data_IF_060294447045
#
_entry.id   IF_060294447045
#
_cell.length_a   1.000
_cell.length_b   1.000
_cell.length_c   1.000
_cell.angle_alpha   90.00
_cell.angle_beta   90.00
_cell.angle_gamma   90.00
#
_symmetry.space_group_name_H-M   'P 1'
#
loop_
_entity.id
_entity.type
_entity.pdbx_description
1 polymer ?
#
# COMPACT_ATOMS: atom_id res chain seq x y z
N UNK A 1 -61.57 -5.67 -9.96
CA UNK A 1 -60.51 -4.68 -9.71
C UNK A 1 -59.89 -4.86 -8.38
N UNK A 2 -59.97 -6.09 -7.78
CA UNK A 2 -59.49 -6.37 -6.38
C UNK A 2 -58.45 -7.68 -7.18
N UNK A 3 -58.47 -8.44 -8.06
CA UNK A 3 -57.25 -8.76 -8.71
C UNK A 3 -56.08 -8.30 -9.34
N UNK A 4 -56.37 -7.08 -9.89
CA UNK A 4 -55.14 -5.94 -10.50
C UNK A 4 -54.49 -5.73 -10.03
N UNK A 5 -54.90 -5.37 -8.59
CA UNK A 5 -54.11 -4.82 -7.21
C UNK A 5 -52.83 -5.36 -6.72
N UNK A 6 -53.56 -7.22 -6.71
CA UNK A 6 -52.83 -7.54 -6.06
C UNK A 6 -51.84 -8.25 -6.90
N UNK A 7 -51.51 -7.92 -8.31
CA UNK A 7 -50.54 -8.43 -9.11
C UNK A 7 -49.40 -7.28 -9.24
N UNK A 8 -50.11 -5.88 -9.01
CA UNK A 8 -48.89 -4.58 -9.07
C UNK A 8 -48.24 -4.86 -7.24
N UNK A 9 -48.76 -5.42 -6.33
CA UNK A 9 -48.01 -5.79 -4.65
C UNK A 9 -47.09 -6.85 -5.21
N UNK A 10 -47.35 -7.89 -6.08
CA UNK A 10 -46.21 -8.83 -6.02
C UNK A 10 -45.30 -8.17 -6.80
N UNK A 11 -45.33 -7.97 -8.01
CA UNK A 11 -44.38 -7.39 -9.03
C UNK A 11 -43.53 -6.08 -8.54
N UNK A 12 -43.78 -5.48 -7.60
CA UNK A 12 -43.33 -3.86 -6.15
C UNK A 12 -42.31 -5.07 -5.44
N UNK A 13 -42.94 -6.38 -5.24
CA UNK A 13 -42.17 -7.08 -3.89
C UNK A 13 -40.81 -7.34 -5.00
N UNK A 14 -40.71 -7.81 -6.14
CA UNK A 14 -39.58 -8.59 -6.76
C UNK A 14 -38.55 -7.54 -6.88
N UNK A 15 -39.23 -6.46 -7.12
CA UNK A 15 -38.00 -5.16 -7.58
C UNK A 15 -37.19 -4.81 -6.36
N UNK A 16 -37.43 -5.38 -5.31
CA UNK A 16 -36.48 -4.60 -3.64
C UNK A 16 -36.11 -5.86 -3.23
N UNK A 17 -35.48 -7.21 -4.18
CA UNK A 17 -34.54 -8.29 -3.60
C UNK A 17 -33.41 -8.60 -4.92
N UNK A 18 -32.80 -6.99 -5.17
CA UNK A 18 -31.41 -7.29 -5.78
C UNK A 18 -30.84 -5.95 -5.09
N UNK A 19 -30.58 -5.39 -4.31
CA UNK A 19 -29.45 -4.99 -3.05
C UNK A 19 -28.95 -6.16 -3.25
N UNK A 20 -27.71 -6.47 -4.48
CA UNK A 20 -26.59 -6.99 -4.49
C UNK A 20 -25.47 -6.60 -2.86
N UNK A 21 -25.76 -7.63 -1.89
CA UNK A 21 -25.12 -7.00 -0.61
C UNK A 21 -23.72 -7.51 -1.28
N UNK A 22 -22.56 -6.64 -1.10
CA UNK A 22 -21.31 -6.89 -1.69
C UNK A 22 -20.61 -7.95 -0.47
N UNK A 23 -20.45 -8.97 -1.13
CA UNK A 23 -20.21 -10.35 -0.10
C UNK A 23 -19.01 -10.31 -0.14
N UNK A 24 -18.60 -9.08 1.33
CA UNK A 24 -16.72 -8.97 1.91
C UNK A 24 -17.26 -10.66 2.74
N UNK A 25 -15.83 -10.88 2.10
CA UNK A 25 -15.17 -12.15 2.89
C UNK A 25 -13.53 -12.06 3.28
N UNK A 26 -14.04 -12.15 4.41
CA UNK A 26 -12.45 -11.56 5.56
C UNK A 26 -12.21 -13.39 6.17
N UNK A 27 -11.23 -13.49 6.71
CA UNK A 27 -10.45 -14.62 7.49
C UNK A 27 -8.63 -14.60 7.39
N UNK A 28 -8.60 -15.79 7.83
CA UNK A 28 -6.87 -16.19 7.90
C UNK A 28 -6.27 -17.10 7.24
N UNK A 29 -4.93 -17.00 6.62
CA UNK A 29 -4.26 -18.05 6.03
C UNK A 29 -3.23 -18.62 7.19
N UNK A 30 -2.42 -19.67 7.06
CA UNK A 30 -1.44 -19.42 8.19
C UNK A 30 -0.17 -19.67 7.25
N UNK A 31 1.14 -18.90 7.72
CA UNK A 31 2.40 -18.83 7.24
C UNK A 31 3.62 -18.66 7.85
N UNK A 32 4.43 -19.02 7.42
CA UNK A 32 5.90 -19.07 7.75
C UNK A 32 5.76 -18.07 9.38
N UNK A 33 5.89 -18.59 10.37
CA UNK A 33 5.58 -17.79 11.86
C UNK A 33 4.53 -17.10 12.28
N UNK A 34 3.05 -17.79 11.77
CA UNK A 34 1.65 -17.59 12.12
C UNK A 34 0.70 -17.45 11.20
N UNK A 35 -0.02 -16.69 11.95
CA UNK A 35 -1.62 -16.05 10.93
C UNK A 35 -1.45 -15.03 10.48
N UNK A 36 -2.16 -14.85 9.17
CA UNK A 36 -2.00 -13.57 8.58
C UNK A 36 -3.62 -13.26 8.49
N UNK A 37 -4.49 -12.26 8.71
CA UNK A 37 -5.73 -11.96 8.37
C UNK A 37 -5.84 -11.11 6.90
N UNK A 38 -7.01 -11.53 6.54
CA UNK A 38 -7.17 -11.28 5.02
C UNK A 38 -8.63 -10.68 4.95
N UNK A 39 -8.93 -9.78 3.69
CA UNK A 39 -9.92 -9.29 3.78
C UNK A 39 -10.16 -8.88 2.07
N UNK A 40 -11.37 -9.70 1.33
CA UNK A 40 -12.01 -9.38 -0.16
C UNK A 40 -13.27 -8.86 -0.17
N UNK A 41 -12.97 -7.47 -1.31
CA UNK A 41 -14.35 -6.96 -1.28
C UNK A 41 -14.52 -6.96 -2.69
N UNK A 42 -15.73 -7.21 -2.66
CA UNK A 42 -16.04 -6.92 -4.40
C UNK A 42 -15.96 -8.41 -5.01
N UNK A 43 -16.79 -8.74 -5.80
CA UNK A 43 -17.10 -9.92 -6.83
C UNK A 43 -16.98 -9.67 -8.22
N UNK A 44 -16.76 -9.00 -8.61
CA UNK A 44 -16.57 -8.49 -10.42
C UNK A 44 -15.83 -9.33 -11.09
N UNK A 45 -16.12 -9.12 -12.29
CA UNK A 45 -15.60 -10.51 -12.94
C UNK A 45 -13.97 -10.08 -13.86
N UNK A 46 -13.25 -8.28 -13.08
CA UNK A 46 -12.09 -8.08 -13.55
C UNK A 46 -11.10 -9.28 -12.77
N UNK A 47 -9.75 -9.43 -13.42
CA UNK A 47 -8.67 -9.63 -12.41
C UNK A 47 -8.46 -9.53 -11.28
N UNK A 48 -8.04 -10.70 -10.02
CA UNK A 48 -8.30 -9.85 -8.77
C UNK A 48 -6.75 -8.71 -8.32
N UNK A 49 -7.28 -8.26 -7.23
CA UNK A 49 -5.88 -6.98 -7.24
C UNK A 49 -5.96 -7.35 -5.52
N UNK A 50 -4.63 -7.84 -5.70
CA UNK A 50 -4.07 -7.87 -4.14
C UNK A 50 -3.13 -7.03 -3.70
N UNK A 51 -3.37 -6.30 -2.44
CA UNK A 51 -2.71 -4.91 -2.16
C UNK A 51 -1.95 -5.33 -0.77
N UNK A 52 -0.49 -4.78 -0.90
CA UNK A 52 0.70 -4.82 0.06
C UNK A 52 0.64 -3.24 0.56
N UNK A 53 0.37 -3.59 1.88
CA UNK A 53 0.28 -2.25 2.88
C UNK A 53 1.47 -1.57 3.14
N UNK A 54 2.44 -0.86 3.54
CA UNK A 54 3.70 0.24 4.00
C UNK A 54 3.59 -0.45 5.13
N UNK A 55 4.56 0.42 5.98
CA UNK A 55 5.16 0.61 7.41
C UNK A 55 6.85 0.44 6.78
N UNK A 56 7.71 -0.86 7.00
CA UNK A 56 6.77 -2.19 7.61
C UNK A 56 6.07 -2.17 8.61
N UNK A 57 4.96 -2.95 9.17
CA UNK A 57 4.13 -3.51 10.59
C UNK A 57 3.33 -1.66 10.59
N UNK A 58 2.53 -1.22 9.06
CA UNK A 58 1.53 -0.76 8.86
C UNK A 58 0.05 -1.39 9.34
N UNK A 59 -0.84 -1.31 8.74
CA UNK A 59 -1.85 -1.72 8.35
C UNK A 59 -2.92 -2.08 7.22
N UNK A 60 -3.61 -2.38 6.69
CA UNK A 60 -4.43 -2.58 5.86
C UNK A 60 -5.13 -2.03 5.46
N UNK A 61 -6.19 -1.54 6.51
CA UNK A 61 -7.45 -0.95 7.12
C UNK A 61 -7.31 0.42 6.60
N UNK A 62 -6.13 0.83 7.08
CA UNK A 62 -6.25 2.54 6.51
C UNK A 62 -6.06 2.37 4.95
N UNK A 63 -5.86 1.73 4.12
CA UNK A 63 -5.93 1.45 2.63
C UNK A 63 -7.69 1.24 1.97
N UNK A 64 -8.08 0.61 2.76
CA UNK A 64 -9.08 -0.15 2.65
C UNK A 64 -10.59 1.09 2.29
N UNK A 65 -10.90 1.90 2.34
CA UNK A 65 -11.29 3.06 2.12
C UNK A 65 -11.02 3.79 1.18
N UNK A 66 -9.98 3.69 0.50
CA UNK A 66 -9.10 4.43 -0.58
C UNK A 66 -9.34 3.03 -2.11
N UNK A 67 -9.02 2.61 -1.42
CA UNK A 67 -8.64 1.13 -2.67
C UNK A 67 -9.69 0.14 -2.83
N UNK A 68 -11.01 0.23 -1.68
CA UNK A 68 -12.24 -0.30 -2.04
C UNK A 68 -12.62 -0.06 -3.20
N UNK A 69 -12.52 1.23 -3.67
CA UNK A 69 -13.13 2.24 -4.95
C UNK A 69 -12.85 1.23 -6.02
N UNK A 70 -11.97 0.42 -6.04
CA UNK A 70 -12.14 -0.70 -7.03
C UNK A 70 -12.67 -1.99 -7.32
N UNK A 71 -13.44 -2.05 -6.06
CA UNK A 71 -13.68 -3.60 -6.34
C UNK A 71 -15.13 -3.30 -7.01
N UNK A 72 -15.89 -2.21 -7.41
CA UNK A 72 -17.20 -2.53 -8.54
C UNK A 72 -16.61 -3.13 -9.54
N UNK A 73 -15.56 -3.46 -10.50
CA UNK A 73 -15.33 -4.44 -11.03
C UNK A 73 -14.49 -5.32 -10.70
N UNK A 74 -13.77 -5.35 -10.13
CA UNK A 74 -13.46 -6.77 -9.59
C UNK A 74 -12.70 -7.26 -7.88
N UNK A 75 -12.32 -8.64 -7.44
CA UNK A 75 -12.15 -8.54 -6.26
C UNK A 75 -10.88 -7.63 -5.90
N UNK A 76 -10.89 -7.10 -4.85
CA UNK A 76 -9.68 -6.65 -3.96
C UNK A 76 -9.21 -6.74 -3.05
N UNK A 77 -8.15 -7.38 -2.73
CA UNK A 77 -7.52 -8.57 -1.49
C UNK A 77 -6.99 -7.69 -1.00
N UNK A 78 -7.45 -7.09 0.55
CA UNK A 78 -6.32 -6.40 1.64
C UNK A 78 -5.67 -7.52 2.33
N UNK A 79 -4.52 -7.50 3.19
CA UNK A 79 -3.94 -8.24 4.12
C UNK A 79 -3.30 -7.30 5.12
N UNK A 80 -3.22 -7.78 6.41
CA UNK A 80 -2.34 -7.53 6.96
C UNK A 80 -0.97 -8.54 6.77
N UNK A 81 0.00 -7.91 7.15
CA UNK A 81 1.31 -8.39 7.36
C UNK A 81 1.64 -9.21 8.16
N UNK A 82 2.25 -10.33 8.30
CA UNK A 82 3.20 -10.79 9.94
C UNK A 82 3.57 -9.53 10.78
N UNK A 83 3.30 -9.92 11.64
CA UNK A 83 3.22 -8.43 12.70
C UNK A 83 2.66 -7.08 12.69
N UNK A 84 1.43 -7.24 11.68
CA UNK A 84 0.88 -5.99 11.54
C UNK A 84 -0.73 -5.99 11.64
N UNK A 85 -0.97 -5.08 12.24
CA UNK A 85 -2.70 -5.08 11.98
C UNK A 85 -3.32 -6.64 13.14
N UNK A 86 -3.97 -6.90 12.35
CA UNK A 86 -5.18 -8.10 12.85
C UNK A 86 -4.49 -9.33 12.92
N UNK A 87 -3.36 -9.49 11.94
CA UNK A 87 -2.36 -10.51 11.91
C UNK A 87 -1.56 -11.09 13.41
N UNK A 88 -1.12 -12.19 13.45
CA UNK A 88 -0.69 -12.57 14.63
C UNK A 88 1.10 -11.95 14.44
N UNK A 89 1.49 -11.28 15.71
CA UNK A 89 2.28 -10.52 15.98
C UNK A 89 3.39 -11.17 17.10
N UNK A 90 4.43 -11.84 16.04
CA UNK A 90 5.42 -13.01 16.85
C UNK A 90 6.60 -11.85 17.37
N UNK A 91 7.24 -12.04 18.16
CA UNK A 91 8.23 -11.57 18.91
C UNK A 91 9.64 -11.85 18.52
N UNK A 92 9.95 -12.63 17.64
CA UNK A 92 10.97 -13.68 16.85
C UNK A 92 11.58 -12.57 16.06
N UNK A 93 12.66 -11.73 16.24
CA UNK A 93 12.91 -10.87 14.69
C UNK A 93 13.41 -11.34 13.58
N UNK A 94 13.63 -12.79 13.98
CA UNK A 94 14.59 -13.41 12.78
C UNK A 94 13.33 -13.63 11.24
N UNK A 95 11.72 -13.44 11.93
CA UNK A 95 10.98 -13.50 10.98
C UNK A 95 10.77 -11.84 10.53
N UNK A 96 11.45 -10.93 10.62
CA UNK A 96 11.45 -9.66 10.23
C UNK A 96 12.54 -9.70 9.22
N UNK A 97 12.47 -10.14 7.86
CA UNK A 97 13.23 -10.30 6.69
C UNK A 97 12.60 -10.16 5.35
N UNK A 98 13.19 -9.98 4.52
CA UNK A 98 12.39 -9.65 3.24
C UNK A 98 12.43 -10.53 2.58
N UNK A 99 12.83 -11.98 2.78
CA UNK A 99 12.87 -13.37 2.18
C UNK A 99 11.18 -14.00 2.68
N UNK A 100 10.99 -13.52 4.31
CA UNK A 100 9.97 -14.42 4.50
C UNK A 100 8.35 -13.43 4.21
N UNK A 101 9.06 -12.23 4.17
CA UNK A 101 7.49 -11.66 3.57
C UNK A 101 7.20 -11.73 1.83
N UNK A 102 8.38 -11.93 1.10
CA UNK A 102 7.92 -12.77 -0.15
C UNK A 102 7.45 -14.18 -0.08
N UNK A 103 7.64 -14.92 0.93
CA UNK A 103 7.22 -16.46 0.83
C UNK A 103 5.55 -15.88 1.29
N UNK A 104 5.67 -15.09 2.36
CA UNK A 104 3.86 -14.94 2.80
C UNK A 104 3.20 -14.37 1.76
N UNK A 105 3.78 -13.44 0.76
CA UNK A 105 2.93 -13.14 -0.36
C UNK A 105 2.59 -14.85 -1.19
N UNK A 106 3.58 -15.68 -1.31
CA UNK A 106 3.70 -16.78 -2.04
C UNK A 106 1.89 -17.96 -1.45
N UNK A 107 2.60 -17.52 -0.12
CA UNK A 107 2.11 -18.81 0.72
C UNK A 107 -0.36 -18.26 0.42
N UNK A 108 0.02 -16.93 0.53
CA UNK A 108 -1.64 -16.13 1.01
C UNK A 108 -2.04 -16.72 -0.74
N UNK A 109 -1.28 -15.93 -1.59
CA UNK A 109 -1.98 -16.45 -2.65
C UNK A 109 -2.50 -17.69 -3.42
N UNK A 110 -1.58 -19.19 -3.11
CA UNK A 110 -1.93 -20.45 -2.75
C UNK A 110 -3.15 -20.68 -2.06
N UNK A 111 -2.80 -19.89 -0.88
CA UNK A 111 -4.40 -20.39 0.08
C UNK A 111 -5.65 -19.48 -0.32
N UNK A 112 -5.62 -18.77 -0.75
CA UNK A 112 -6.71 -18.46 -1.82
C UNK A 112 -7.08 -18.75 -3.28
N UNK A 113 -5.96 -19.25 -3.52
CA UNK A 113 -6.23 -19.77 -5.13
C UNK A 113 -6.30 -18.46 -6.10
N UNK A 114 -5.38 -17.64 -6.03
CA UNK A 114 -4.87 -16.46 -6.93
C UNK A 114 -3.90 -16.62 -7.80
N UNK A 115 -4.67 -17.60 -8.88
CA UNK A 115 -3.79 -18.28 -10.44
C UNK A 115 -3.24 -16.91 -11.17
N UNK A 116 -4.56 -16.28 -11.24
CA UNK A 116 -3.89 -14.61 -12.07
C UNK A 116 -4.70 -13.70 -11.16
N UNK A 117 -3.94 -12.39 -11.06
CA UNK A 117 -3.91 -11.30 -10.24
C UNK A 117 -3.40 -10.11 -10.63
N UNK A 118 -3.32 -9.24 -10.38
CA UNK A 118 -2.77 -8.11 -10.47
C UNK A 118 -1.94 -7.83 -8.99
N UNK A 119 -1.08 -7.00 -8.79
CA UNK A 119 0.12 -6.73 -8.10
C UNK A 119 -0.27 -5.52 -7.63
N UNK A 120 -0.59 -4.92 -6.02
CA UNK A 120 -0.22 -3.09 -5.47
C UNK A 120 0.64 -3.30 -4.59
N UNK A 121 2.04 -2.80 -4.85
CA UNK A 121 2.88 -2.29 -2.88
C UNK A 121 2.55 -0.91 -2.91
N UNK A 122 2.37 -0.81 -1.98
CA UNK A 122 2.03 0.65 -1.27
C UNK A 122 3.29 0.81 -0.50
N UNK A 123 4.29 2.03 -0.40
CA UNK A 123 5.13 2.31 0.60
C UNK A 123 6.14 1.00 0.34
N UNK A 124 6.70 0.56 1.54
CA UNK A 124 7.73 -0.21 1.98
C UNK A 124 6.81 -2.03 1.90
N UNK A 125 5.49 -2.02 1.19
CA UNK A 125 4.72 -2.95 0.64
C UNK A 125 5.28 -3.19 -1.25
N UNK A 126 6.08 -2.28 -1.61
CA UNK A 126 6.12 -2.62 -2.69
C UNK A 126 7.95 -2.95 -2.77
N UNK A 127 8.42 -2.67 -1.67
CA UNK A 127 9.94 -3.40 -1.23
C UNK A 127 9.59 -5.09 -1.52
N UNK A 128 8.52 -5.58 -0.78
CA UNK A 128 8.39 -6.65 -0.96
C UNK A 128 7.46 -7.17 -1.98
N UNK A 129 6.97 -6.35 -2.62
CA UNK A 129 6.56 -6.59 -4.17
C UNK A 129 7.85 -6.89 -5.09
N UNK A 130 8.65 -6.32 -5.17
CA UNK A 130 9.51 -5.96 -6.08
C UNK A 130 10.44 -7.31 -6.40
N UNK A 131 11.03 -7.64 -4.66
CA UNK A 131 11.36 -8.55 -3.93
C UNK A 131 10.81 -9.99 -4.85
N UNK A 132 9.61 -9.90 -5.08
CA UNK A 132 9.15 -10.97 -5.03
C UNK A 132 8.60 -11.61 -6.41
N UNK A 133 8.54 -10.46 -7.29
CA UNK A 133 8.65 -10.03 -8.57
C UNK A 133 10.30 -10.94 -9.13
N UNK A 134 11.26 -10.28 -8.88
CA UNK A 134 13.01 -10.40 -8.94
C UNK A 134 13.17 -11.91 -8.44
N UNK A 135 12.61 -12.80 -7.60
CA UNK A 135 12.91 -13.89 -7.12
C UNK A 135 12.27 -14.87 -7.11
N UNK A 136 10.94 -14.88 -6.87
CA UNK A 136 10.02 -16.04 -7.23
C UNK A 136 9.68 -16.22 -8.81
N UNK A 137 9.29 -15.06 -9.24
CA UNK A 137 8.89 -14.88 -10.97
C UNK A 137 7.78 -15.65 -10.83
N UNK A 138 6.98 -15.20 -10.32
CA UNK A 138 5.37 -15.96 -9.94
C UNK A 138 5.19 -15.80 -11.53
N UNK A 139 4.00 -16.83 -11.78
CA UNK A 139 3.28 -17.26 -12.89
C UNK A 139 2.00 -15.88 -12.92
N UNK A 140 1.23 -15.81 -13.62
CA UNK A 140 -0.39 -15.13 -13.46
C UNK A 140 0.09 -14.54 -13.23
N UNK A 141 0.76 -13.39 -12.85
CA UNK A 141 0.81 -12.21 -12.38
C UNK A 141 0.64 -11.19 -13.55
N UNK A 142 -0.52 -10.41 -13.62
CA UNK A 142 -0.82 -9.73 -15.06
C UNK A 142 -0.16 -8.55 -15.28
N UNK A 143 -0.47 -7.74 -14.02
CA UNK A 143 0.64 -6.30 -13.52
C UNK A 143 1.08 -6.08 -12.77
N UNK A 144 1.83 -4.82 -12.18
CA UNK A 144 2.47 -4.42 -11.15
C UNK A 144 2.40 -3.08 -10.69
N UNK A 145 1.55 -2.93 -9.55
CA UNK A 145 1.45 -1.20 -9.34
C UNK A 145 2.23 -1.01 -7.81
N UNK A 146 3.39 -0.05 -8.31
CA UNK A 146 3.71 0.49 -7.16
C UNK A 146 3.33 1.85 -6.90
N UNK A 147 2.58 2.25 -6.01
CA UNK A 147 2.17 2.93 -5.20
C UNK A 147 2.92 3.61 -4.06
N UNK A 148 3.92 5.44 -4.67
CA UNK A 148 4.79 5.88 -3.61
C UNK A 148 5.66 5.08 -2.83
N UNK A 149 6.23 4.29 -4.31
CA UNK A 149 7.04 3.16 -3.59
C UNK A 149 8.47 3.12 -2.93
N UNK A 150 8.80 2.66 -2.07
CA UNK A 150 9.97 2.30 -1.34
C UNK A 150 10.56 1.04 -2.44
N UNK A 151 11.53 0.81 -3.28
CA UNK A 151 12.45 -0.16 -4.04
C UNK A 151 13.75 0.65 -4.11
N UNK A 152 14.44 1.43 -3.40
CA UNK A 152 15.49 1.80 -3.26
C UNK A 152 15.45 2.84 -1.97
N UNK A 153 16.41 2.63 -0.94
CA UNK A 153 16.53 3.23 0.32
C UNK A 153 17.36 3.98 0.20
N UNK A 154 18.43 3.90 -1.05
CA UNK A 154 19.63 5.07 -1.01
C UNK A 154 18.57 5.93 -2.04
N UNK A 155 17.31 5.93 -2.34
CA UNK A 155 17.11 6.98 -3.24
C UNK A 155 16.16 7.85 -2.27
N UNK A 156 15.07 6.42 -1.73
CA UNK A 156 14.71 7.15 -0.91
C UNK A 156 14.94 8.36 0.51
N UNK A 157 16.37 7.84 1.12
CA UNK A 157 16.79 8.94 1.87
C UNK A 157 17.62 10.09 0.66
N UNK A 158 17.69 9.94 -0.98
CA UNK A 158 18.33 10.94 -1.48
C UNK A 158 16.90 12.14 -1.52
N UNK A 159 15.82 11.53 -1.69
CA UNK A 159 14.06 12.18 -1.74
C UNK A 159 14.14 12.58 -0.90
N UNK A 160 14.29 12.14 0.58
CA UNK A 160 13.64 12.24 2.11
C UNK A 160 14.76 13.97 2.29
N UNK A 161 15.99 13.85 1.93
CA UNK A 161 17.08 14.78 2.00
C UNK A 161 16.76 16.12 1.46
N UNK A 162 16.50 16.57 -0.26
CA UNK A 162 16.02 17.08 -0.92
C UNK A 162 14.62 18.16 -0.09
N UNK A 163 13.69 16.96 0.27
CA UNK A 163 12.34 17.71 0.70
C UNK A 163 12.71 18.17 2.08
N UNK A 164 13.68 17.78 3.03
CA UNK A 164 14.27 18.37 4.45
C UNK A 164 14.90 19.47 4.09
N UNK A 165 15.58 19.42 3.01
CA UNK A 165 16.19 20.61 2.72
C UNK A 165 15.10 21.72 1.86
N UNK A 166 13.72 21.60 1.68
CA UNK A 166 12.63 22.99 1.24
C UNK A 166 12.19 23.19 2.39
N UNK A 167 11.91 22.81 3.89
CA UNK A 167 11.67 22.79 5.32
C UNK A 167 11.88 23.90 5.60
N UNK A 168 11.65 25.06 6.27
CA UNK A 168 11.76 25.78 6.91
C UNK A 168 13.21 25.45 7.98
N UNK A 169 14.24 26.83 7.81
CA UNK A 169 16.01 26.17 8.85
C UNK A 169 15.58 25.84 10.12
N UNK A 170 14.39 26.41 10.52
CA UNK A 170 14.72 25.85 12.40
C UNK A 170 14.35 24.54 12.55
N UNK A 171 13.41 24.44 11.31
CA UNK A 171 12.94 22.93 11.59
C UNK A 171 13.93 21.89 11.14
N UNK A 172 14.70 22.30 10.05
CA UNK A 172 15.76 21.55 9.42
C UNK A 172 16.96 21.45 11.00
N UNK A 173 17.56 22.78 11.40
CA UNK A 173 17.91 22.47 12.89
C UNK A 173 17.66 22.14 13.78
N UNK A 174 16.05 21.66 13.85
CA UNK A 174 15.68 20.98 15.19
C UNK A 174 15.80 19.63 14.56
N UNK A 175 15.67 18.74 13.69
CA UNK A 175 16.01 17.65 13.46
C UNK A 175 17.28 17.25 13.31
N UNK A 176 18.14 17.87 12.63
CA UNK A 176 19.62 17.76 12.62
C UNK A 176 19.94 17.26 13.68
N UNK A 177 19.58 18.55 14.97
CA UNK A 177 20.43 18.35 16.20
C UNK A 177 20.07 17.11 16.83
N UNK A 178 18.68 16.97 16.80
CA UNK A 178 18.16 15.48 17.76
C UNK A 178 18.38 14.89 16.90
N UNK A 179 18.40 14.30 15.42
CA UNK A 179 19.19 13.24 15.32
C UNK A 179 20.85 12.84 15.41
N UNK A 180 21.42 14.25 15.65
CA UNK A 180 22.84 13.71 16.21
C UNK A 180 23.18 13.48 17.38
N UNK A 181 21.82 13.91 18.41
CA UNK A 181 21.80 13.17 19.55
C UNK A 181 20.99 12.02 19.80
N UNK A 182 20.57 11.65 18.83
CA UNK A 182 19.86 9.94 18.82
C UNK A 182 18.66 10.10 19.40
N UNK A 183 17.90 11.60 19.70
CA UNK A 183 16.72 11.79 20.74
C UNK A 183 15.89 11.65 19.97
N UNK A 184 15.20 10.77 19.46
CA UNK A 184 13.79 11.00 18.69
C UNK A 184 12.85 11.01 19.20
N UNK A 185 12.78 11.00 20.51
CA UNK A 185 11.33 11.21 21.21
C UNK A 185 11.44 12.26 21.80
N UNK A 186 12.07 13.63 21.55
CA UNK A 186 12.40 14.82 22.28
C UNK A 186 10.83 15.69 21.29
N UNK A 187 10.22 16.28 21.98
CA UNK A 187 9.24 16.81 21.90
C UNK A 187 9.14 17.97 20.31
N UNK A 188 10.06 18.89 20.75
CA UNK A 188 11.02 19.54 19.51
C UNK A 188 10.89 18.58 17.76
N UNK A 189 11.39 17.77 18.21
CA UNK A 189 12.02 16.75 17.20
C UNK A 189 10.39 15.98 16.81
N UNK A 190 9.93 15.74 17.40
CA UNK A 190 8.82 15.04 17.57
C UNK A 190 7.46 16.02 16.50
N UNK A 191 7.01 17.32 16.62
CA UNK A 191 6.76 18.76 16.35
C UNK A 191 7.52 18.63 14.85
N UNK A 192 8.84 18.32 14.72
CA UNK A 192 9.65 18.85 13.56
C UNK A 192 9.13 18.28 12.50
N UNK A 193 9.10 16.83 12.99
CA UNK A 193 9.10 15.56 12.11
C UNK A 193 7.03 15.44 11.82
N UNK A 194 5.78 16.09 12.63
CA UNK A 194 5.11 16.03 11.96
C UNK A 194 5.01 16.79 11.06
N UNK A 195 5.17 18.10 11.40
CA UNK A 195 5.44 18.90 10.05
C UNK A 195 5.66 18.64 9.09
N UNK A 196 7.05 18.05 8.69
CA UNK A 196 7.14 17.35 7.57
C UNK A 196 6.21 16.11 6.86
N UNK A 197 5.87 15.80 7.77
CA UNK A 197 4.02 14.59 7.46
C UNK A 197 3.18 15.36 7.08
N UNK A 198 2.70 16.26 7.57
CA UNK A 198 1.60 17.04 6.84
C UNK A 198 2.39 17.59 5.57
N UNK A 199 3.32 17.80 5.17
CA UNK A 199 3.30 18.28 3.56
C UNK A 199 3.91 16.70 2.97
N UNK A 200 4.37 15.60 3.27
CA UNK A 200 4.86 14.90 2.96
C UNK A 200 4.15 13.52 2.57
N UNK A 201 3.58 13.01 3.83
CA UNK A 201 2.98 12.35 4.12
C UNK A 201 1.28 11.92 3.78
N UNK A 202 0.65 13.10 4.30
CA UNK A 202 -0.53 12.81 4.34
C UNK A 202 -1.21 14.79 3.95
N UNK A 203 -1.63 14.98 3.37
CA UNK A 203 -1.96 16.33 2.81
C UNK A 203 -3.60 17.10 3.59
N UNK A 204 -4.33 15.76 3.40
CA UNK A 204 -5.67 15.87 3.92
C UNK A 204 -5.99 15.90 5.65
N UNK A 205 -5.05 14.85 6.57
CA UNK A 205 -5.36 14.56 7.75
C UNK A 205 -3.75 14.30 8.39
N UNK A 206 -3.33 14.70 9.33
CA UNK A 206 -1.91 14.93 9.92
C UNK A 206 -2.22 15.19 11.37
N UNK A 207 -2.15 14.65 12.34
CA UNK A 207 -1.69 13.27 12.14
C UNK A 207 -2.58 12.30 11.84
N UNK A 208 -2.88 11.27 11.12
CA UNK A 208 -3.69 10.57 10.71
C UNK A 208 -4.71 9.67 11.53
N UNK A 209 -5.84 10.11 11.14
CA UNK A 209 -7.56 9.89 11.82
C UNK A 209 -7.62 8.44 11.42
N UNK A 210 -7.33 7.34 12.37
CA UNK A 210 -8.09 6.03 11.70
C UNK A 210 -9.42 6.05 11.45
N UNK A 211 -9.62 5.76 10.15
CA UNK A 211 -11.15 5.29 10.01
C UNK A 211 -11.99 4.20 11.06
N UNK A 212 -12.93 4.34 10.23
CA UNK A 212 -14.04 3.26 10.94
C UNK A 212 -13.68 1.78 10.52
N UNK A 213 -12.58 1.46 9.36
CA UNK A 213 -12.21 -0.29 9.36
C UNK A 213 -11.23 -0.08 10.09
N UNK A 214 -10.30 0.94 10.59
CA UNK A 214 -9.30 0.71 12.00
C UNK A 214 -9.99 0.60 13.17
N UNK A 215 -11.34 0.69 13.43
CA UNK A 215 -12.22 0.39 14.55
C UNK A 215 -11.36 -0.64 14.80
N UNK A 216 -10.81 -0.77 16.48
CA UNK A 216 -10.55 -1.97 17.16
C UNK A 216 -9.29 -3.04 16.64
N UNK A 217 -8.77 -2.62 14.99
CA UNK A 217 -7.50 -3.00 15.07
C UNK A 217 -6.33 -2.41 15.32
N UNK A 218 -5.11 -3.36 15.94
CA UNK A 218 -4.20 -3.14 16.43
C UNK A 218 -3.37 -1.97 15.78
N UNK A 219 -2.90 -1.06 16.66
CA UNK A 219 -1.94 -0.14 15.44
C UNK A 219 -0.56 -0.15 15.64
N UNK A 220 0.10 0.37 14.91
CA UNK A 220 0.97 0.19 14.07
C UNK A 220 2.49 -0.35 14.88
N UNK A 221 3.05 -1.11 14.42
CA UNK A 221 3.92 -2.18 15.26
C UNK A 221 5.33 -1.21 15.34
N UNK A 222 5.74 -0.40 15.82
CA UNK A 222 6.96 0.07 16.19
C UNK A 222 8.28 -0.76 16.14
N UNK A 223 8.08 -1.87 16.77
CA UNK A 223 8.86 -2.54 17.01
C UNK A 223 9.39 -3.08 15.41
N UNK A 224 8.42 -3.85 14.31
CA UNK A 224 8.92 -4.01 13.22
C UNK A 224 9.49 -3.15 12.33
N UNK A 225 9.11 -1.85 12.38
CA UNK A 225 9.41 -0.72 11.77
C UNK A 225 10.47 -0.08 12.49
N UNK A 226 10.68 0.16 13.63
CA UNK A 226 12.54 0.26 14.06
C UNK A 226 13.42 -0.87 13.56
N UNK A 227 13.10 -2.27 13.72
CA UNK A 227 14.06 -3.43 13.38
C UNK A 227 14.24 -3.17 11.89
N UNK A 228 13.33 -3.12 11.06
CA UNK A 228 13.67 -2.98 9.55
C UNK A 228 14.27 -1.50 8.87
N UNK A 229 13.08 -0.49 9.04
CA UNK A 229 13.19 0.79 8.63
C UNK A 229 14.03 1.82 9.40
N UNK A 230 13.52 2.42 10.87
CA UNK A 230 14.50 3.48 11.79
C UNK A 230 13.30 4.21 12.31
N UNK A 231 13.74 4.70 12.82
CA UNK A 231 12.52 5.78 13.83
C UNK A 231 11.82 6.52 13.18
N UNK A 232 11.90 7.29 11.81
CA UNK A 232 11.45 8.25 11.14
C UNK A 232 11.08 7.48 9.47
N UNK A 233 10.40 8.45 8.57
CA UNK A 233 10.45 7.78 7.24
C UNK A 233 11.72 8.51 6.85
N UNK A 234 12.59 9.41 7.18
CA UNK A 234 13.50 10.25 6.47
C UNK A 234 14.69 9.26 7.23
N UNK A 235 14.92 8.59 8.37
CA UNK A 235 16.24 8.29 8.78
C UNK A 235 16.25 6.77 8.67
N UNK A 236 16.66 6.00 7.81
CA UNK A 236 17.02 4.16 7.96
C UNK A 236 18.28 4.33 8.62
N UNK A 237 17.97 3.19 9.68
CA UNK A 237 18.91 2.60 10.40
C UNK A 237 18.70 1.36 10.49
N UNK A 238 17.67 0.71 9.71
CA UNK A 238 17.18 -1.15 10.38
C UNK A 238 17.70 -1.95 8.78
N UNK A 239 17.45 -3.15 8.86
CA UNK A 239 17.68 -4.29 7.81
C UNK A 239 17.34 -3.70 6.48
N UNK A 240 16.96 -3.02 6.10
CA UNK A 240 16.25 -2.91 4.69
C UNK A 240 17.31 -1.37 4.48
N UNK A 241 18.19 -0.92 5.45
CA UNK A 241 19.20 0.56 5.10
C UNK A 241 20.17 0.10 3.62
N UNK A 242 20.43 -1.18 3.13
CA UNK A 242 20.95 -1.35 2.08
C UNK A 242 20.32 -2.03 0.79
N UNK A 243 18.51 -1.89 1.30
CA UNK A 243 17.83 -2.62 0.01
C UNK A 243 17.60 -1.39 -1.18
N UNK A 244 18.57 -1.97 -2.27
CA UNK A 244 18.13 -1.61 -3.62
C UNK A 244 17.93 -2.73 -4.96
N UNK A 245 16.83 -2.18 -5.30
CA UNK A 245 16.27 -3.60 -6.70
C UNK A 245 16.30 -2.19 -7.70
N UNK A 246 16.31 -1.28 -7.50
CA UNK A 246 15.94 0.03 -9.07
C UNK A 246 16.90 -0.60 -10.03
N UNK A 247 17.83 -0.70 -10.08
CA UNK A 247 18.42 -0.86 -11.30
C UNK A 247 18.24 -2.47 -11.51
N UNK A 248 17.02 -3.31 -11.02
CA UNK A 248 16.74 -4.88 -11.54
C UNK A 248 15.21 -4.60 -11.95
N UNK A 249 14.41 -3.06 -12.37
CA UNK A 249 13.28 -2.89 -13.05
C UNK A 249 12.80 -3.49 -14.26
N UNK A 250 14.20 -3.22 -14.85
CA UNK A 250 14.11 -3.86 -16.57
C UNK A 250 13.53 -5.74 -16.52
N UNK A 251 13.89 -6.34 -15.26
CA UNK A 251 14.05 -7.69 -15.52
C UNK A 251 12.19 -8.04 -14.77
N UNK A 252 11.71 -6.76 -14.67
CA UNK A 252 9.99 -7.11 -14.60
C UNK A 252 9.43 -7.24 -16.09
N UNK A 253 8.79 -7.94 -16.64
CA UNK A 253 8.70 -7.92 -17.87
C UNK A 253 6.92 -8.10 -17.93
N UNK A 254 6.02 -8.10 -17.16
CA UNK A 254 4.75 -7.75 -16.97
C UNK A 254 4.93 -6.23 -17.05
N UNK A 255 3.08 -5.36 -17.54
CA UNK A 255 3.03 -4.07 -17.27
C UNK A 255 3.29 -3.26 -15.84
N UNK A 256 3.84 -2.19 -15.91
CA UNK A 256 4.01 -1.81 -14.61
C UNK A 256 3.28 -0.21 -14.76
N UNK A 257 2.57 -0.03 -13.45
CA UNK A 257 2.64 1.65 -12.83
C UNK A 257 2.93 2.07 -11.87
N UNK A 258 3.83 2.87 -12.43
CA UNK A 258 4.30 3.95 -10.98
C UNK A 258 3.26 4.81 -10.38
N UNK A 259 3.02 5.27 -9.16
CA UNK A 259 1.48 6.45 -9.16
C UNK A 259 2.44 6.87 -7.80
N UNK A 260 2.30 8.11 -7.86
CA UNK A 260 3.06 8.93 -6.22
C UNK A 260 1.97 10.28 -6.04
N UNK A 261 2.29 11.12 -5.01
CA UNK A 261 0.99 12.15 -5.10
C UNK A 261 2.16 12.83 -5.70
N UNK A 262 1.42 14.22 -5.55
CA UNK A 262 2.34 15.63 -6.15
C UNK A 262 3.79 16.07 -5.19
N UNK A 263 3.28 15.79 -3.73
CA UNK A 263 3.81 16.40 -2.54
C UNK A 263 4.67 14.73 -1.71
N UNK A 264 4.26 13.88 -2.64
CA UNK A 264 5.11 12.64 -2.16
C UNK A 264 6.56 12.55 -1.74
N UNK A 265 7.12 11.97 -0.44
CA UNK A 265 8.22 11.55 0.29
C UNK A 265 8.90 10.69 -1.04
N UNK A 266 8.11 10.29 -1.53
CA UNK A 266 8.51 9.11 -2.84
C UNK A 266 8.50 10.36 -3.99
N UNK A 267 9.39 10.54 -4.31
CA UNK A 267 9.35 12.05 -5.09
C UNK A 267 8.71 11.65 -6.37
N UNK A 268 7.84 12.52 -7.48
CA UNK A 268 7.50 12.36 -8.62
C UNK A 268 9.27 12.07 -9.54
N UNK A 269 9.73 12.89 -9.73
CA UNK A 269 10.96 12.78 -10.15
C UNK A 269 11.99 11.33 -10.28
N UNK A 270 11.85 10.76 -8.60
CA UNK A 270 11.95 9.59 -8.89
C UNK A 270 11.01 8.43 -9.55
N UNK A 271 9.75 8.40 -9.53
CA UNK A 271 9.29 7.64 -10.99
C UNK A 271 9.34 7.54 -11.72
N UNK A 272 9.56 9.01 -12.19
CA UNK A 272 10.22 8.97 -13.67
C UNK A 272 11.34 8.60 -13.96
N UNK A 273 12.19 8.81 -13.13
CA UNK A 273 13.88 7.90 -13.18
C UNK A 273 13.17 6.38 -13.18
N UNK A 274 13.19 5.81 -12.39
CA UNK A 274 12.54 4.50 -12.27
C UNK A 274 11.17 3.73 -13.82
N UNK A 275 10.60 4.90 -14.11
CA UNK A 275 10.11 4.67 -15.54
C UNK A 275 10.95 4.42 -16.61
N UNK A 276 12.02 5.22 -16.48
CA UNK A 276 13.34 4.88 -17.41
C UNK A 276 14.23 3.92 -17.93
N UNK A 277 13.86 3.05 -16.07
CA UNK A 277 14.98 1.60 -16.09
C UNK A 277 13.82 0.48 -16.06
N UNK A 278 12.45 0.97 -16.57
CA UNK A 278 11.41 -0.57 -16.53
C UNK A 278 11.31 -0.42 -18.24
N UNK A 279 10.89 -1.72 -18.52
CA UNK A 279 10.56 -1.66 -19.96
C UNK A 279 9.13 -1.59 -20.36
N UNK A 280 8.35 -1.70 -19.67
CA UNK A 280 6.66 -1.26 -19.76
C UNK A 280 6.30 -0.99 -18.64
N UNK A 281 6.70 0.46 -18.28
CA UNK A 281 6.22 1.65 -17.12
C UNK A 281 5.52 2.59 -17.25
N UNK A 282 4.40 3.08 -16.66
CA UNK A 282 3.62 4.42 -17.21
C UNK A 282 4.01 4.87 -15.58
N UNK A 283 4.16 6.44 -15.55
CA UNK A 283 3.89 7.14 -14.35
C UNK A 283 2.75 7.80 -14.36
N UNK A 284 1.78 8.06 -13.32
CA UNK A 284 0.86 8.73 -12.96
C UNK A 284 1.29 9.72 -11.79
N UNK A 285 1.07 10.71 -11.68
CA UNK A 285 1.48 11.66 -10.47
C UNK A 285 -0.60 12.57 -9.89
N UNK A 286 -0.50 12.22 -8.72
CA UNK A 286 -1.64 12.41 -8.38
C UNK A 286 -1.82 14.01 -8.08
N UNK A 287 -2.57 14.97 -8.75
CA UNK A 287 -2.50 16.14 -8.05
C UNK A 287 -3.08 16.68 -6.44
N UNK A 288 -2.59 16.90 -5.95
CA UNK A 288 -2.84 18.13 -4.31
C UNK A 288 -3.15 16.48 -3.78
N UNK A 289 -1.88 15.44 -3.72
CA UNK A 289 -1.49 14.48 -2.88
C UNK A 289 -0.54 14.47 -2.40
N UNK A 290 -0.07 13.60 -0.66
CA UNK A 290 1.11 13.32 -0.72
C UNK A 290 1.06 11.87 -1.01
N UNK A 291 2.43 11.25 -0.01
CA UNK A 291 2.52 10.00 0.36
C UNK A 291 0.92 9.17 0.28
N UNK A 292 0.22 9.26 0.92
CA UNK A 292 -1.19 8.32 1.19
C UNK A 292 -2.29 9.08 0.21
N UNK A 293 -1.67 8.52 -0.93
CA UNK A 293 -2.76 9.15 -1.49
C UNK A 293 -4.12 8.32 -2.04
N UNK A 294 -4.56 7.74 -1.71
CA UNK A 294 -5.70 6.51 -0.99
C UNK A 294 -6.59 7.60 -0.28
N UNK A 295 -5.83 8.59 1.14
CA UNK A 295 -6.80 9.45 1.85
C UNK A 295 -6.52 10.48 1.03
N UNK A 296 -5.97 10.98 0.60
CA UNK A 296 -5.70 12.65 0.15
C UNK A 296 -6.90 12.59 -0.68
N UNK A 297 -6.77 11.84 -2.43
CA UNK A 297 -7.19 12.16 -3.54
C UNK A 297 -7.70 10.40 -4.04
N UNK A 298 -8.94 9.73 -3.54
CA UNK A 298 -9.15 8.17 -3.60
C UNK A 298 -9.56 8.15 -4.91
N UNK A 299 -10.67 9.10 -4.95
CA UNK A 299 -11.47 8.81 -6.51
C UNK A 299 -10.49 9.04 -7.48
N UNK A 300 -9.23 10.20 -7.67
CA UNK A 300 -8.72 9.98 -8.68
C UNK A 300 -7.53 9.26 -8.84
N UNK A 301 -7.01 8.53 -7.56
CA UNK A 301 -5.98 7.14 -7.25
C UNK A 301 -6.65 6.30 -8.45
N UNK A 302 -8.00 5.68 -7.61
CA UNK A 302 -8.83 4.48 -8.01
C UNK A 302 -8.99 4.47 -9.82
N UNK A 303 -9.60 6.05 -10.23
CA UNK A 303 -9.71 6.15 -11.76
C UNK A 303 -8.16 5.69 -12.62
N UNK A 304 -7.73 5.94 -12.18
CA UNK A 304 -6.52 5.98 -12.55
C UNK A 304 -5.77 4.68 -12.74
N UNK A 305 -5.85 4.10 -11.35
CA UNK A 305 -5.45 2.16 -10.98
C UNK A 305 -6.58 1.52 -12.06
N UNK A 306 -7.98 1.98 -12.37
CA UNK A 306 -9.01 0.85 -12.47
C UNK A 306 -8.54 1.16 -14.49
N UNK A 307 -8.12 2.42 -15.12
CA UNK A 307 -7.92 2.25 -16.31
C UNK A 307 -6.75 1.76 -16.79
N UNK A 308 -5.67 1.57 -16.00
CA UNK A 308 -4.64 0.88 -16.09
C UNK A 308 -5.04 -0.67 -15.74
N UNK A 309 -5.35 -1.18 -14.83
CA UNK A 309 -5.99 -2.54 -14.86
C UNK A 309 -6.74 -3.05 -15.84
N UNK A 310 -7.94 -2.45 -16.45
CA UNK A 310 -8.99 -2.63 -17.55
C UNK A 310 -8.13 -2.58 -18.70
N UNK A 311 -6.71 -1.64 -18.84
CA UNK A 311 -6.19 -2.12 -20.20
C UNK A 311 -5.24 -3.32 -20.32
N UNK A 312 -4.84 -3.40 -18.80
CA UNK A 312 -3.52 -4.23 -18.86
C UNK A 312 -5.18 -6.14 -19.25
N UNK A 313 -6.11 -5.77 -18.74
CA UNK A 313 -7.27 -7.10 -18.63
C UNK A 313 -7.53 -7.27 -20.33
N UNK A 314 -7.83 -6.31 -21.19
CA UNK A 314 -8.09 -6.23 -22.48
C UNK A 314 -7.53 -6.69 -23.28
N UNK A 315 -5.96 -6.85 -23.05
CA UNK A 315 -4.65 -7.35 -24.21
C UNK A 315 -4.81 -8.71 -23.92
N UNK A 316 -5.28 -9.75 -24.51
CA UNK A 316 -5.27 -10.75 -24.39
C UNK A 316 -4.26 -11.10 -25.28
#
# INVERSE_FOLDING_TARGET
MKKIVLLFIMLLCFLHAFSQKEVDREGYVDVTGGKIWYKIIGEGPGTPLLILHGGPGSRSCSMIPGFSLLSADRPVIFYDQLGSGNSDRPADTRLWNTERFVDEIDQLRNQLGLKELHLLGHSCGSTFLIEYMLTKRPKGVKSVIFSSPMISTPDWIADAKILLNQMPMELQDTINKYEALENYQAPAYLAAVDSFYARHLSRKSWPYIPNVECENVPGFNEQVYNYMWGPTEFKATGTLINFNRATELDKIDVPILFVAGEYDEARPQTMYKYQKMSKNARVEIIGNAAHMTMIDQPEKLAKVIRRFLQQVDSTK
#
